data_IF_875517456649
#
_entry.id   IF_875517456649
#
_cell.length_a   1.000
_cell.length_b   1.000
_cell.length_c   1.000
_cell.angle_alpha   90.00
_cell.angle_beta   90.00
_cell.angle_gamma   90.00
#
_symmetry.space_group_name_H-M   'P 1'
#
loop_
_entity.id
_entity.type
_entity.pdbx_description
1 polymer ?
#
# COMPACT_ATOMS: atom_id res chain seq x y z
N UNK A 1 18.79 0.06 6.22
CA UNK A 1 18.01 -0.60 5.40
C UNK A 1 16.76 0.06 4.74
N UNK A 2 16.58 0.24 3.69
CA UNK A 2 15.79 0.99 3.00
C UNK A 2 14.48 0.45 3.18
N UNK A 3 13.37 1.30 4.19
CA UNK A 3 12.23 0.96 4.43
C UNK A 3 11.25 2.02 2.91
N UNK A 4 12.17 2.74 2.29
CA UNK A 4 11.95 3.70 1.50
C UNK A 4 11.27 2.82 0.17
N UNK A 5 11.80 1.62 0.13
CA UNK A 5 11.73 1.29 -1.18
C UNK A 5 10.66 -0.26 -1.51
N UNK A 6 10.36 -1.14 -0.20
CA UNK A 6 9.41 -2.29 0.21
C UNK A 6 8.17 -1.94 0.16
N UNK A 7 7.46 -1.52 0.99
CA UNK A 7 6.17 -1.65 1.33
C UNK A 7 5.52 -0.17 1.02
N UNK A 8 6.19 0.73 0.81
CA UNK A 8 5.74 1.92 -0.02
C UNK A 8 5.77 1.86 -1.43
N UNK A 9 6.74 1.27 -1.99
CA UNK A 9 6.33 0.88 -3.71
C UNK A 9 6.07 0.46 -4.01
N UNK A 10 5.41 -1.23 -3.29
CA UNK A 10 4.10 -1.78 -3.26
C UNK A 10 2.92 -0.66 -3.15
N UNK A 11 2.50 -0.59 -1.93
CA UNK A 11 1.52 0.51 -2.33
C UNK A 11 1.57 2.07 -3.22
N UNK A 12 2.70 2.57 -3.29
CA UNK A 12 2.91 3.34 -4.66
C UNK A 12 1.99 2.68 -6.22
N UNK A 13 2.52 1.74 -6.36
CA UNK A 13 2.16 0.60 -7.39
C UNK A 13 1.20 0.19 -7.40
N UNK A 14 0.19 -0.72 -6.29
CA UNK A 14 -1.18 -0.81 -5.98
C UNK A 14 -2.13 0.63 -6.62
N UNK A 15 -1.73 1.63 -5.68
CA UNK A 15 -2.70 2.92 -5.85
C UNK A 15 -2.56 3.06 -7.29
N UNK A 16 -1.55 3.26 -8.07
CA UNK A 16 -1.67 3.47 -9.51
C UNK A 16 -2.18 2.83 -10.40
N UNK A 17 -2.13 1.60 -9.94
CA UNK A 17 -2.95 0.28 -10.54
C UNK A 17 -4.36 0.18 -10.41
N UNK A 18 -4.74 0.47 -9.04
CA UNK A 18 -6.15 0.77 -8.90
C UNK A 18 -6.68 2.06 -9.26
N UNK A 19 -6.32 3.15 -9.33
CA UNK A 19 -6.49 4.38 -10.23
C UNK A 19 -6.50 4.07 -11.62
N UNK A 20 -5.56 3.26 -12.27
CA UNK A 20 -6.07 3.24 -13.67
C UNK A 20 -7.27 1.98 -14.22
N UNK A 21 -7.25 0.99 -13.00
CA UNK A 21 -8.57 0.25 -13.18
C UNK A 21 -9.74 0.91 -13.72
N UNK A 22 -9.92 2.59 -13.64
CA UNK A 22 -11.21 3.03 -13.92
C UNK A 22 -11.22 2.88 -15.76
N UNK A 23 -12.52 2.19 -16.16
CA UNK A 23 -12.68 2.02 -17.81
C UNK A 23 -12.23 2.69 -18.46
N UNK A 24 -12.03 4.45 -17.95
CA UNK A 24 -12.03 5.40 -19.51
C UNK A 24 -10.65 5.29 -19.90
N UNK A 25 -9.87 4.64 -19.31
CA UNK A 25 -8.49 4.86 -19.66
C UNK A 25 -7.78 3.45 -20.35
N UNK A 26 -8.08 2.51 -20.11
CA UNK A 26 -7.45 1.14 -20.45
C UNK A 26 -8.08 -0.17 -21.32
N UNK A 27 -9.07 1.07 -22.19
CA UNK A 27 -9.51 -0.13 -23.56
C UNK A 27 -8.49 -1.20 -24.24
N UNK A 28 -7.13 -0.33 -24.54
CA UNK A 28 -5.87 -1.19 -25.36
C UNK A 28 -4.93 -2.32 -24.23
N UNK A 29 -5.10 -1.81 -22.85
CA UNK A 29 -4.10 -2.80 -22.14
C UNK A 29 -5.45 -3.50 -21.51
N UNK A 30 -6.59 -3.06 -20.86
CA UNK A 30 -7.50 -4.45 -20.11
C UNK A 30 -7.68 -5.92 -20.98
N UNK A 31 -7.62 -5.57 -22.46
CA UNK A 31 -7.73 -6.89 -22.72
C UNK A 31 -7.04 -7.45 -22.93
N UNK A 32 -5.24 -7.15 -22.33
CA UNK A 32 -3.76 -7.90 -22.22
C UNK A 32 -3.56 -8.49 -20.59
N UNK A 33 -4.60 -7.60 -19.65
CA UNK A 33 -4.32 -8.12 -18.31
C UNK A 33 -5.40 -9.28 -17.42
N UNK A 34 -6.33 -9.17 -18.45
CA UNK A 34 -7.42 -10.27 -17.88
C UNK A 34 -7.24 -11.43 -18.22
N UNK A 35 -5.64 -11.71 -18.61
CA UNK A 35 -5.37 -12.78 -19.11
C UNK A 35 -4.40 -13.40 -17.83
N UNK A 36 -4.05 -12.37 -16.90
CA UNK A 36 -3.14 -12.10 -15.68
C UNK A 36 -3.62 -11.91 -14.63
N UNK A 37 -5.07 -11.46 -14.47
CA UNK A 37 -5.52 -10.39 -13.47
C UNK A 37 -6.93 -11.32 -13.29
N UNK A 38 -7.53 -11.94 -12.36
CA UNK A 38 -8.78 -12.12 -12.06
C UNK A 38 -9.50 -11.28 -11.31
N UNK A 39 -10.81 -11.26 -11.65
CA UNK A 39 -11.62 -10.27 -10.49
C UNK A 39 -11.44 -10.39 -9.35
N UNK A 40 -11.38 -11.58 -8.93
CA UNK A 40 -10.88 -11.39 -7.08
C UNK A 40 -9.37 -11.95 -6.59
N UNK A 41 -8.72 -11.81 -7.95
CA UNK A 41 -7.60 -10.97 -7.92
C UNK A 41 -7.60 -9.48 -7.48
N UNK A 42 -8.53 -8.80 -8.22
CA UNK A 42 -8.64 -7.46 -7.80
C UNK A 42 -9.04 -7.49 -6.82
N UNK A 43 -9.73 -7.98 -5.56
CA UNK A 43 -10.05 -7.66 -4.83
C UNK A 43 -9.18 -7.82 -3.89
N UNK A 44 -8.35 -8.95 -3.79
CA UNK A 44 -7.02 -8.88 -3.01
C UNK A 44 -5.97 -7.72 -3.19
N UNK A 45 -5.50 -7.59 -4.24
CA UNK A 45 -4.97 -6.11 -4.13
C UNK A 45 -5.85 -5.29 -3.95
N UNK A 46 -6.91 -4.74 -3.82
CA UNK A 46 -7.66 -3.53 -2.98
C UNK A 46 -7.89 -3.32 -1.41
N UNK A 47 -7.87 -5.07 -0.79
CA UNK A 47 -7.79 -4.83 0.52
C UNK A 47 -5.95 -5.34 0.62
N UNK A 48 -4.75 -5.47 -0.39
CA UNK A 48 -3.36 -5.30 0.32
C UNK A 48 -3.04 -3.76 0.09
N UNK A 49 -3.78 -2.94 -0.31
CA UNK A 49 -3.97 -1.68 -0.65
C UNK A 49 -4.33 -0.99 0.55
N UNK A 50 -5.52 -1.26 0.84
CA UNK A 50 -5.99 -0.86 2.09
C UNK A 50 -5.34 -1.33 3.51
N UNK A 51 -4.52 -2.81 3.45
CA UNK A 51 -4.08 -3.00 4.55
C UNK A 51 -2.55 -2.30 4.75
N UNK A 52 -1.80 -1.92 3.58
CA UNK A 52 -0.81 -1.15 3.52
C UNK A 52 -0.70 0.68 3.93
N UNK A 53 -2.42 0.97 3.93
CA UNK A 53 -2.16 2.23 4.11
C UNK A 53 -1.77 2.85 5.47
N UNK A 54 -1.79 2.63 6.30
CA UNK A 54 -1.49 2.86 8.02
C UNK A 54 -0.09 2.70 7.79
N UNK A 55 0.79 1.91 7.11
CA UNK A 55 2.02 1.31 7.07
C UNK A 55 2.50 2.74 6.40
N UNK A 56 2.08 3.34 5.31
CA UNK A 56 3.13 4.01 4.49
C UNK A 56 2.68 5.19 5.13
N UNK A 57 1.88 5.77 5.67
CA UNK A 57 1.54 7.18 6.56
C UNK A 57 2.86 7.08 7.68
N UNK A 58 2.43 6.30 8.65
CA UNK A 58 3.55 6.44 9.71
C UNK A 58 4.88 5.96 9.50
N UNK A 59 5.55 5.80 7.97
CA UNK A 59 6.45 5.75 7.56
C UNK A 59 6.58 7.28 6.86
N UNK A 60 5.80 8.58 6.27
CA UNK A 60 5.83 9.41 5.81
C UNK A 60 6.05 10.04 6.94
N UNK A 61 5.44 9.91 8.58
CA UNK A 61 5.83 10.37 9.85
C UNK A 61 6.57 10.48 10.54
N UNK A 62 7.36 9.12 10.18
CA UNK A 62 8.87 9.04 11.18
C UNK A 62 9.96 8.94 10.36
N UNK A 63 9.97 9.46 8.99
CA UNK A 63 11.51 9.70 7.92
C UNK A 63 11.75 10.68 7.81
N UNK A 64 11.04 12.41 8.42
CA UNK A 64 11.27 13.09 8.38
C UNK A 64 12.19 13.62 9.29
N UNK A 65 13.09 14.76 8.92
CA UNK A 65 14.29 15.27 9.74
C UNK A 65 13.74 15.43 11.39
N UNK A 66 12.65 15.82 11.61
CA UNK A 66 11.71 15.90 12.67
C UNK A 66 11.18 14.66 13.75
N UNK A 67 11.63 13.47 12.87
CA UNK A 67 11.29 12.37 13.84
C UNK A 67 12.20 11.54 14.97
N UNK A 68 11.21 11.78 16.60
CA UNK A 68 12.16 11.91 17.43
C UNK A 68 12.18 10.04 17.71
N UNK A 69 12.71 9.39 18.23
CA UNK A 69 12.78 8.00 18.38
C UNK A 69 11.51 7.48 19.53
N UNK A 70 10.89 8.38 20.50
CA UNK A 70 10.00 8.66 21.59
C UNK A 70 8.79 8.85 20.44
N UNK A 71 8.48 9.41 18.97
CA UNK A 71 7.79 9.65 18.05
C UNK A 71 7.53 7.83 16.95
N UNK A 72 9.14 7.39 16.71
CA UNK A 72 9.04 6.46 15.97
C UNK A 72 8.47 5.12 17.05
N UNK A 73 8.85 4.83 18.47
CA UNK A 73 8.83 3.76 18.94
C UNK A 73 7.10 3.69 19.02
N UNK A 74 5.88 4.81 19.70
CA UNK A 74 4.66 4.89 19.38
C UNK A 74 4.18 4.79 17.71
N UNK A 75 4.65 5.21 16.72
CA UNK A 75 4.06 4.55 15.97
C UNK A 75 4.25 3.01 15.22
N UNK A 76 5.22 2.63 15.64
CA UNK A 76 5.32 1.14 15.63
C UNK A 76 4.53 0.40 16.63
N UNK A 77 4.06 0.90 17.92
CA UNK A 77 3.09 -0.24 18.68
C UNK A 77 1.49 0.56 18.09
N UNK A 78 1.60 1.27 17.58
CA UNK A 78 0.54 1.55 16.65
C UNK A 78 0.39 0.66 15.29
N UNK A 79 1.32 0.22 14.79
CA UNK A 79 1.11 -0.31 13.61
C UNK A 79 1.35 -2.03 14.13
N UNK A 80 1.85 -2.92 15.24
CA UNK A 80 1.95 -3.87 15.91
C UNK A 80 0.81 -4.03 16.42
N UNK A 81 -0.15 -3.68 16.52
CA UNK A 81 -1.69 -2.86 17.48
C UNK A 81 -2.10 -3.46 15.94
N UNK A 82 -1.86 -2.95 14.57
CA UNK A 82 -2.90 -3.35 13.52
C UNK A 82 -2.65 -4.54 12.97
N UNK A 83 -1.42 -5.10 12.77
CA UNK A 83 -1.23 -6.42 12.64
C UNK A 83 -2.14 -7.09 13.57
N UNK A 84 -2.20 -7.46 14.32
CA UNK A 84 -2.98 -8.38 15.78
C UNK A 84 -4.10 -8.01 14.95
N UNK A 85 -4.82 -7.06 15.34
CA UNK A 85 -6.55 -6.89 14.60
C UNK A 85 -6.43 -7.17 13.04
N UNK A 86 -5.62 -6.88 12.07
CA UNK A 86 -5.86 -7.79 11.13
C UNK A 86 -5.29 -9.34 10.69
N UNK A 87 -4.78 -9.79 11.44
CA UNK A 87 -5.19 -11.38 11.36
C UNK A 87 -6.48 -11.90 11.58
#
# INVERSE_FOLDING_TARGET
MDNDTRWNSWFATLTVLLKRQQPSQLLGTYYSWQQYVSPDDWDTLKQTAIFLQPFHQVTLETESDLATIDRTLFMMDILIEYCEKSK
#
